data_IF_773841393915
#
_entry.id   IF_773841393915
#
_cell.length_a   1.000
_cell.length_b   1.000
_cell.length_c   1.000
_cell.angle_alpha   90.00
_cell.angle_beta   90.00
_cell.angle_gamma   90.00
#
_symmetry.space_group_name_H-M   'P 1'
#
loop_
_entity.id
_entity.type
_entity.pdbx_description
1 polymer ?
#
# COMPACT_ATOMS: atom_id res chain seq x y z
N UNK A 1 3.61 16.57 11.11
CA UNK A 1 3.80 15.45 9.93
C UNK A 1 2.84 15.59 8.74
N UNK A 2 3.00 15.40 7.91
CA UNK A 2 2.22 15.58 6.46
C UNK A 2 1.30 14.26 6.67
N UNK A 3 0.06 14.47 5.65
CA UNK A 3 -0.74 13.27 5.44
C UNK A 3 -0.33 12.18 4.88
N UNK A 4 1.05 12.26 3.91
CA UNK A 4 1.62 11.14 3.65
C UNK A 4 2.55 10.28 4.52
N UNK A 5 3.41 11.26 5.90
CA UNK A 5 4.15 10.35 6.23
C UNK A 5 3.39 10.55 7.72
N UNK A 6 2.11 10.15 8.04
CA UNK A 6 1.09 10.06 9.15
C UNK A 6 0.52 8.78 8.36
N UNK A 7 0.37 8.04 6.73
CA UNK A 7 0.07 6.88 6.43
C UNK A 7 0.90 6.08 6.56
N UNK A 8 2.23 6.66 5.98
CA UNK A 8 3.15 5.67 6.19
C UNK A 8 3.27 5.11 7.04
N UNK A 9 3.34 5.99 8.62
CA UNK A 9 3.67 5.76 9.77
C UNK A 9 2.31 4.65 10.19
N UNK A 10 1.41 4.96 10.25
CA UNK A 10 0.17 4.19 11.10
C UNK A 10 0.18 2.90 10.12
N UNK A 11 0.64 2.72 8.29
CA UNK A 11 0.43 1.42 8.13
C UNK A 11 1.18 0.55 8.38
N UNK A 12 2.64 0.97 8.53
CA UNK A 12 3.97 0.31 9.15
C UNK A 12 3.38 -0.33 10.54
N UNK A 13 2.80 0.48 11.15
CA UNK A 13 1.94 -0.23 12.14
C UNK A 13 0.52 -1.14 12.08
N UNK A 14 0.28 -1.18 11.09
CA UNK A 14 -0.89 -1.64 10.72
C UNK A 14 -2.35 -1.25 11.56
N UNK A 15 -2.05 0.16 12.13
CA UNK A 15 -3.17 0.57 12.74
C UNK A 15 -4.00 1.23 11.46
N UNK A 16 -5.68 0.73 11.64
CA UNK A 16 -6.43 0.66 10.25
C UNK A 16 -7.42 1.95 11.00
N UNK A 17 -7.20 2.17 12.08
CA UNK A 17 -8.29 3.10 12.72
C UNK A 17 -7.90 4.12 12.60
N UNK A 18 -6.29 4.55 12.76
CA UNK A 18 -6.02 5.83 12.20
C UNK A 18 -5.81 6.17 11.19
N UNK A 19 -5.76 5.07 10.06
CA UNK A 19 -5.42 5.47 8.85
C UNK A 19 -6.65 5.45 8.35
N UNK A 20 -8.22 5.06 8.41
CA UNK A 20 -9.16 5.57 8.21
C UNK A 20 -9.80 6.90 8.62
N UNK A 21 -9.36 7.41 9.80
CA UNK A 21 -9.43 8.58 10.34
C UNK A 21 -8.44 9.88 9.33
N UNK A 22 -7.35 9.58 8.74
CA UNK A 22 -6.39 10.48 7.82
C UNK A 22 -7.05 10.65 6.62
N UNK A 23 -7.51 9.61 6.36
CA UNK A 23 -8.10 9.08 4.52
C UNK A 23 -9.44 10.06 4.53
N UNK A 24 -9.68 11.23 4.09
CA UNK A 24 -10.91 12.31 3.82
C UNK A 24 -11.16 12.21 2.59
N UNK A 25 -10.89 11.46 1.41
CA UNK A 25 -11.55 11.39 0.24
C UNK A 25 -12.56 10.55 0.30
N UNK A 26 -13.36 10.43 -0.57
CA UNK A 26 -14.46 9.69 -0.50
C UNK A 26 -14.51 7.91 -1.21
N UNK A 27 -13.24 8.08 -2.32
CA UNK A 27 -13.14 7.04 -2.94
C UNK A 27 -11.15 7.04 -3.26
N UNK A 28 -11.02 5.71 -3.35
CA UNK A 28 -9.52 5.54 -3.09
C UNK A 28 -9.16 4.27 -4.06
N UNK A 29 -8.40 3.78 -5.27
CA UNK A 29 -8.22 3.15 -5.92
C UNK A 29 -9.65 2.49 -7.02
N UNK A 30 -10.49 3.98 -7.26
CA UNK A 30 -11.53 3.56 -7.86
C UNK A 30 -12.59 2.75 -7.34
N UNK A 31 -12.63 3.07 -5.89
CA UNK A 31 -13.45 2.34 -5.13
C UNK A 31 -14.23 3.21 -3.89
N UNK A 32 -14.98 3.08 -3.03
CA UNK A 32 -15.36 3.78 -2.25
C UNK A 32 -14.19 3.56 -0.86
N UNK A 33 -14.43 4.51 0.13
CA UNK A 33 -13.06 4.69 1.29
C UNK A 33 -14.30 3.01 1.71
N UNK A 34 -14.84 2.87 2.17
CA UNK A 34 -15.50 1.67 3.14
C UNK A 34 -14.58 0.57 2.60
N UNK A 35 -15.14 0.23 1.26
CA UNK A 35 -14.14 -0.77 0.47
C UNK A 35 -12.64 -1.36 0.33
N UNK A 36 -12.02 0.53 0.04
CA UNK A 36 -10.85 0.40 0.45
C UNK A 36 -10.16 0.28 1.97
N UNK A 37 -10.95 0.31 3.11
CA UNK A 37 -10.26 -0.34 3.95
C UNK A 37 -10.61 -1.24 4.22
N UNK A 38 -11.79 -1.77 4.21
CA UNK A 38 -11.76 -3.43 4.02
C UNK A 38 -11.13 -4.23 3.63
N UNK A 39 -10.56 -3.64 2.42
CA UNK A 39 -9.25 -4.42 1.91
C UNK A 39 -7.83 -4.15 2.70
N UNK A 40 -7.61 -3.44 3.60
CA UNK A 40 -6.77 -2.80 3.83
C UNK A 40 -6.80 -3.70 5.63
N UNK A 41 -8.19 -4.01 5.65
CA UNK A 41 -7.94 -4.76 7.26
C UNK A 41 -7.77 -6.06 6.45
N UNK A 42 -8.13 -6.71 5.67
CA UNK A 42 -7.94 -8.36 4.66
C UNK A 42 -6.49 -8.16 4.43
N UNK A 43 -5.67 -7.25 3.88
CA UNK A 43 -4.19 -7.09 4.17
C UNK A 43 -3.51 -7.34 5.53
N UNK A 44 -3.68 -6.34 6.11
CA UNK A 44 -3.13 -6.57 7.67
C UNK A 44 -3.66 -8.22 8.51
N UNK A 45 -4.73 -8.69 8.58
CA UNK A 45 -4.93 -9.78 8.68
C UNK A 45 -3.98 -10.47 8.29
N UNK A 46 -3.84 -10.88 6.92
CA UNK A 46 -2.49 -12.05 6.61
C UNK A 46 -1.57 -11.37 6.85
N UNK A 47 -1.12 -10.34 6.95
CA UNK A 47 0.38 -10.61 7.68
C UNK A 47 0.11 -10.71 9.26
N UNK A 48 -0.64 -10.49 9.53
CA UNK A 48 -0.71 -10.77 11.39
C UNK A 48 -1.02 -12.29 11.70
N UNK A 49 -1.18 -12.93 10.31
CA UNK A 49 -1.64 -14.56 9.97
C UNK A 49 -0.35 -15.06 9.80
N UNK A 50 0.62 -14.55 9.26
CA UNK A 50 2.03 -14.92 8.89
C UNK A 50 3.09 -14.26 10.23
N UNK A 51 2.38 -13.71 11.16
CA UNK A 51 3.02 -13.41 12.49
C UNK A 51 3.65 -12.15 12.41
N UNK A 52 3.61 -11.03 11.42
CA UNK A 52 4.32 -10.14 11.13
C UNK A 52 3.21 -9.12 12.40
N UNK A 53 4.46 -8.28 12.96
CA UNK A 53 4.19 -7.79 14.10
C UNK A 53 4.12 -6.33 13.47
N UNK A 54 4.92 -5.72 12.45
CA UNK A 54 4.75 -4.75 11.92
C UNK A 54 5.12 -4.39 10.46
N UNK A 55 5.39 -3.64 9.93
CA UNK A 55 5.63 -3.89 8.43
C UNK A 55 6.97 -2.92 8.46
N UNK A 56 7.95 -2.90 7.43
CA UNK A 56 9.05 -1.90 7.19
C UNK A 56 8.97 -1.42 6.01
N UNK A 57 8.90 -0.42 5.72
CA UNK A 57 8.86 0.24 4.42
C UNK A 57 10.39 0.50 3.56
N UNK A 58 9.98 0.16 2.06
CA UNK A 58 11.10 0.52 1.13
C UNK A 58 10.92 1.24 0.07
N UNK A 59 11.51 1.75 -0.04
CA UNK A 59 11.08 3.16 -1.31
C UNK A 59 11.82 2.58 -2.85
N UNK A 60 10.65 2.82 -4.26
CA UNK A 60 11.22 2.68 -5.07
C UNK A 60 10.47 3.62 -6.22
N UNK A 61 10.90 3.60 -7.43
CA UNK A 61 10.40 4.88 -8.41
C UNK A 61 9.80 3.62 -9.31
N UNK A 62 8.37 4.21 -9.66
CA UNK A 62 7.64 3.21 -10.82
C UNK A 62 8.15 3.20 -12.10
N UNK A 63 9.02 2.08 -12.52
CA UNK A 63 9.33 2.01 -13.57
C UNK A 63 8.63 1.84 -15.15
N UNK A 64 6.95 0.79 -14.71
CA UNK A 64 6.30 0.65 -15.75
C UNK A 64 6.08 1.99 -17.03
N UNK A 65 6.97 1.96 -17.88
CA UNK A 65 6.34 2.40 -19.11
C UNK A 65 5.03 2.46 -19.59
N UNK A 66 4.23 3.30 -19.62
CA UNK A 66 2.84 3.33 -20.37
C UNK A 66 1.69 3.33 -19.01
N UNK A 67 2.53 3.32 -17.54
CA UNK A 67 1.78 3.56 -16.56
C UNK A 67 1.57 5.06 -16.25
N UNK A 68 0.25 5.34 -15.75
CA UNK A 68 -0.14 6.45 -15.28
C UNK A 68 0.57 7.33 -14.20
N UNK A 69 1.38 6.22 -13.54
CA UNK A 69 2.66 6.89 -12.38
C UNK A 69 3.84 6.18 -12.68
N UNK A 70 4.44 6.59 -13.86
CA UNK A 70 5.92 5.86 -14.47
C UNK A 70 6.21 7.29 -13.98
N UNK A 71 7.24 6.86 -13.14
CA UNK A 71 8.62 7.24 -12.23
C UNK A 71 8.05 8.53 -11.26
N UNK A 72 6.74 7.65 -10.55
CA UNK A 72 6.18 8.60 -9.21
C UNK A 72 6.76 7.36 -8.39
N UNK A 73 6.81 8.06 -6.90
CA UNK A 73 7.93 7.43 -6.40
C UNK A 73 6.62 5.94 -5.29
N UNK A 74 7.03 4.60 -5.36
CA UNK A 74 6.63 4.02 -4.94
C UNK A 74 6.92 3.31 -3.47
N UNK A 75 6.14 2.95 -2.62
CA UNK A 75 6.29 2.76 -0.86
C UNK A 75 6.24 1.01 -1.12
N UNK A 76 7.09 0.18 -0.57
CA UNK A 76 6.59 -1.18 -0.27
C UNK A 76 7.02 -1.53 0.74
N UNK A 77 6.12 -1.89 1.50
CA UNK A 77 5.53 -2.47 2.58
C UNK A 77 6.29 -3.81 2.85
N UNK A 78 6.61 -4.62 3.78
CA UNK A 78 7.41 -6.03 4.01
C UNK A 78 6.97 -6.49 5.41
N UNK A 79 6.55 -7.16 5.40
CA UNK A 79 5.89 -8.21 6.47
C UNK A 79 7.61 -8.13 7.25
N UNK A 80 7.79 -7.82 8.71
CA UNK A 80 9.13 -8.40 9.27
C UNK A 80 9.56 -9.22 9.67
N UNK A 81 8.53 -10.64 9.36
CA UNK A 81 8.77 -11.62 9.85
C UNK A 81 8.91 -12.76 8.22
N UNK A 82 7.05 -12.75 7.85
CA UNK A 82 7.27 -13.13 6.57
C UNK A 82 7.82 -12.61 5.25
N UNK A 83 8.27 -11.45 5.06
CA UNK A 83 8.91 -11.18 4.00
C UNK A 83 7.32 -10.33 2.90
N UNK A 84 6.39 -10.76 2.88
CA UNK A 84 5.21 -10.71 2.13
C UNK A 84 5.27 -9.20 2.08
N UNK A 85 5.11 -8.76 0.42
CA UNK A 85 4.84 -7.32 0.44
C UNK A 85 4.09 -7.23 -0.44
N UNK A 86 3.60 -5.63 0.19
CA UNK A 86 2.55 -4.75 -0.79
C UNK A 86 2.71 -3.85 -1.30
N UNK A 87 2.87 -3.32 -2.57
CA UNK A 87 3.29 -1.66 -2.95
C UNK A 87 2.32 -1.22 -3.52
N UNK A 88 2.49 0.17 -3.20
CA UNK A 88 1.53 1.37 -3.11
C UNK A 88 1.91 2.43 -3.78
N UNK A 89 1.62 3.30 -4.47
CA UNK A 89 1.97 4.35 -5.20
C UNK A 89 0.92 5.65 -4.36
N UNK A 90 1.34 6.50 -3.70
CA UNK A 90 0.14 7.71 -2.77
C UNK A 90 0.60 9.21 -3.96
N UNK A 91 -0.64 9.54 -4.17
CA UNK A 91 -0.65 10.28 -5.23
C UNK A 91 -0.73 11.79 -4.10
N UNK A 92 -0.49 12.37 -3.64
CA UNK A 92 -0.40 13.48 -2.53
C UNK A 92 -0.22 14.72 -3.82
N UNK A 93 -1.02 15.87 -3.37
CA UNK A 93 -1.70 17.21 -3.68
C UNK A 93 -1.99 17.93 -2.50
N UNK A 94 -1.28 19.09 -2.45
CA UNK A 94 -1.67 19.99 -1.32
C UNK A 94 -1.11 19.67 -0.17
N UNK A 95 -0.64 18.34 0.20
CA UNK A 95 -0.37 17.80 1.59
C UNK A 95 -1.25 17.12 1.93
N UNK A 96 -1.77 16.65 0.78
CA UNK A 96 -2.75 15.48 1.31
C UNK A 96 -3.18 14.33 0.68
N UNK A 97 -3.64 13.39 0.61
CA UNK A 97 -3.47 12.01 -0.01
C UNK A 97 -4.80 11.94 -0.74
N UNK A 98 -4.99 12.19 -2.11
CA UNK A 98 -5.66 12.55 -3.57
C UNK A 98 -6.12 11.44 -3.69
N UNK A 99 -5.05 10.01 -3.89
CA UNK A 99 -5.29 9.11 -4.51
C UNK A 99 -4.43 7.89 -4.11
N UNK A 100 -4.70 6.38 -3.49
CA UNK A 100 -3.72 5.47 -3.47
C UNK A 100 -3.81 4.23 -4.76
N UNK A 101 -2.76 4.08 -5.05
CA UNK A 101 -2.44 3.01 -6.05
C UNK A 101 -1.75 2.06 -6.28
N UNK A 102 -2.18 0.75 -6.52
CA UNK A 102 -0.96 -0.41 -6.65
C UNK A 102 0.08 -0.39 -7.72
N UNK A 103 1.02 -0.47 -7.72
CA UNK A 103 2.27 -0.65 -8.73
C UNK A 103 2.55 -1.99 -8.97
N UNK A 104 1.75 -2.60 -9.33
CA UNK A 104 2.08 -4.04 -10.53
C UNK A 104 3.60 -4.10 -11.02
N UNK A 105 3.72 -2.95 -12.03
CA UNK A 105 5.05 -2.94 -12.34
C UNK A 105 5.99 -2.97 -11.54
N UNK A 106 6.36 -1.72 -10.59
CA UNK A 106 7.06 -1.97 -9.91
C UNK A 106 7.54 -3.36 -9.32
N UNK A 107 6.47 -3.62 -8.85
CA UNK A 107 6.81 -5.07 -8.23
C UNK A 107 7.67 -6.09 -9.09
N UNK A 108 6.79 -6.15 -10.30
CA UNK A 108 7.59 -6.84 -11.59
C UNK A 108 8.82 -6.69 -12.12
N UNK A 109 9.62 -5.41 -11.65
CA UNK A 109 11.29 -4.79 -11.67
C UNK A 109 11.84 -5.46 -10.75
N UNK A 110 11.29 -5.81 -9.77
CA UNK A 110 12.37 -6.20 -8.65
C UNK A 110 12.98 -7.23 -8.55
N UNK A 111 12.10 -8.50 -8.50
CA UNK A 111 12.50 -9.54 -8.62
C UNK A 111 11.53 -10.48 -9.45
N UNK A 112 12.06 -11.92 -9.69
CA UNK A 112 10.87 -12.79 -10.61
C UNK A 112 9.69 -12.91 -9.57
N UNK A 113 9.21 -13.37 -10.52
CA UNK A 113 7.46 -13.19 -9.35
C UNK A 113 7.15 -14.41 -8.98
N UNK A 114 7.90 -15.66 -9.23
CA UNK A 114 8.04 -17.20 -8.81
C UNK A 114 8.76 -16.84 -7.44
N UNK A 115 9.47 -15.95 -7.16
CA UNK A 115 9.67 -15.69 -5.87
C UNK A 115 9.34 -15.10 -4.88
N UNK A 116 8.06 -14.54 -5.40
CA UNK A 116 7.26 -13.39 -4.81
C UNK A 116 6.37 -14.00 -3.93
N UNK A 117 6.64 -12.87 -2.96
CA UNK A 117 5.50 -13.28 -1.83
C UNK A 117 4.89 -11.96 -1.56
N UNK A 118 3.43 -12.04 -1.98
CA UNK A 118 2.82 -10.47 -2.52
C UNK A 118 1.86 -10.76 -2.15
N UNK A 119 1.23 -9.36 -1.27
CA UNK A 119 -0.43 -9.14 -1.09
C UNK A 119 -0.89 -8.09 -1.91
N UNK A 120 -2.10 -8.26 -2.78
CA UNK A 120 -2.63 -8.08 -3.70
C UNK A 120 -3.93 -7.19 -3.70
N UNK A 121 -4.15 -5.90 -3.15
CA UNK A 121 -5.14 -5.34 -2.83
C UNK A 121 -6.59 -5.45 -3.88
N UNK A 122 -5.94 -5.02 -5.06
CA UNK A 122 -7.36 -5.39 -5.67
C UNK A 122 -7.54 -6.85 -5.84
N UNK A 123 -6.80 -7.70 -5.28
CA UNK A 123 -7.17 -8.90 -5.20
C UNK A 123 -8.36 -9.63 -3.89
N UNK A 124 -8.35 -8.77 -3.60
CA UNK A 124 -8.76 -8.74 -2.11
C UNK A 124 -10.69 -9.00 -2.29
N UNK A 125 -11.53 -9.38 -1.65
CA UNK A 125 -12.92 -9.72 -1.44
C UNK A 125 -13.40 -8.48 -1.11
N UNK A 126 -14.34 -7.85 -1.88
CA UNK A 126 -15.15 -6.58 -0.44
C UNK A 126 -16.03 -7.57 0.51
#
# INVERSE_FOLDING_TARGET
MSQRDAFVHFFKRMDLEMIDLILERETYMEIPKAKFIGRLEQAFDMFKGFSDLHLKESHGTCLGKGCDHFLDRAIEFVGNRSGYRLSLVLVVKDGKIEDISECAKFRANTISTSERKMIVLSLMND
#
